data_IF_841443121881
#
_entry.id   IF_841443121881
#
_cell.length_a   1.000
_cell.length_b   1.000
_cell.length_c   1.000
_cell.angle_alpha   90.00
_cell.angle_beta   90.00
_cell.angle_gamma   90.00
#
_symmetry.space_group_name_H-M   'P 1'
#
loop_
_entity.id
_entity.type
_entity.pdbx_description
1 polymer ?
#
# COMPACT_ATOMS: atom_id res chain seq x y z
N UNK A 1 1.18 -2.08 -10.89
CA UNK A 1 2.46 -1.32 -11.08
C UNK A 1 2.60 -0.16 -11.47
N UNK A 2 2.01 -0.61 -13.28
CA UNK A 2 2.59 0.35 -14.28
C UNK A 2 1.97 1.41 -14.26
N UNK A 3 0.69 1.65 -13.77
CA UNK A 3 0.10 2.94 -13.04
C UNK A 3 1.08 3.79 -11.89
N UNK A 4 0.82 3.35 -11.24
CA UNK A 4 1.63 4.07 -10.43
C UNK A 4 3.26 3.71 -10.49
N UNK A 5 4.03 3.67 -11.66
CA UNK A 5 5.17 3.64 -11.89
C UNK A 5 4.44 5.00 -12.87
N UNK A 6 3.97 5.15 -13.41
CA UNK A 6 3.29 6.38 -14.38
C UNK A 6 3.51 7.37 -13.56
N UNK A 7 2.51 7.55 -12.32
CA UNK A 7 2.38 8.71 -11.57
C UNK A 7 3.75 9.06 -10.80
N UNK A 8 4.12 8.20 -10.35
CA UNK A 8 5.82 8.68 -10.00
C UNK A 8 6.57 9.42 -10.62
N UNK A 9 6.45 8.71 -12.10
CA UNK A 9 7.80 9.41 -12.81
C UNK A 9 6.92 10.42 -13.57
N UNK A 10 5.62 11.11 -13.95
CA UNK A 10 4.98 12.25 -13.45
C UNK A 10 5.27 13.67 -12.47
N UNK A 11 5.22 12.63 -11.18
CA UNK A 11 5.58 13.59 -10.12
C UNK A 11 7.80 13.45 -9.77
N UNK A 12 8.04 13.50 -11.11
CA UNK A 12 9.58 13.68 -11.16
C UNK A 12 10.15 12.35 -10.46
N UNK A 13 9.48 11.44 -9.80
CA UNK A 13 10.29 10.46 -8.91
C UNK A 13 11.06 9.54 -9.83
N UNK A 14 12.48 9.06 -9.42
CA UNK A 14 12.98 8.12 -10.43
C UNK A 14 12.40 7.13 -10.30
N UNK A 15 12.05 5.89 -11.12
CA UNK A 15 11.49 4.70 -10.65
C UNK A 15 12.17 3.67 -11.43
N UNK A 16 12.46 2.41 -10.48
CA UNK A 16 13.44 1.31 -10.90
C UNK A 16 11.62 0.28 -10.57
N UNK A 17 11.95 -0.56 -12.33
CA UNK A 17 10.57 -1.82 -11.83
C UNK A 17 10.96 -3.07 -12.43
N UNK A 18 10.47 -3.88 -11.85
CA UNK A 18 10.51 -5.15 -12.16
C UNK A 18 9.19 -5.75 -12.73
N UNK A 19 9.03 -7.18 -13.78
CA UNK A 19 7.66 -7.68 -13.97
C UNK A 19 8.49 -8.92 -14.42
N UNK A 20 7.85 -10.62 -13.46
CA UNK A 20 8.17 -11.67 -14.01
C UNK A 20 7.71 -12.03 -15.70
N UNK A 21 7.21 -10.98 -16.20
CA UNK A 21 7.01 -10.99 -17.73
C UNK A 21 7.87 -10.06 -18.17
N UNK A 22 8.88 -10.86 -19.18
CA UNK A 22 9.89 -10.03 -19.99
C UNK A 22 9.50 -8.84 -20.75
N UNK A 23 8.54 -9.39 -21.40
CA UNK A 23 7.73 -8.80 -22.82
C UNK A 23 7.11 -7.44 -21.67
N UNK A 24 6.27 -7.39 -20.35
CA UNK A 24 5.72 -6.43 -19.88
C UNK A 24 6.95 -5.51 -19.10
N UNK A 25 7.81 -6.02 -18.54
CA UNK A 25 8.67 -4.97 -18.39
C UNK A 25 9.46 -4.54 -19.37
N UNK A 26 9.71 -5.40 -20.33
CA UNK A 26 10.24 -3.90 -21.75
C UNK A 26 9.29 -3.23 -22.46
N UNK A 27 8.08 -3.28 -22.24
CA UNK A 27 7.20 -2.82 -22.73
C UNK A 27 6.91 -1.41 -21.83
N UNK A 28 6.81 -1.33 -20.11
CA UNK A 28 7.43 -0.37 -19.29
C UNK A 28 8.30 0.48 -18.90
N UNK A 29 9.36 -0.18 -19.54
CA UNK A 29 10.46 0.30 -19.46
C UNK A 29 10.49 1.71 -20.87
N UNK A 30 10.35 1.27 -21.80
CA UNK A 30 9.93 2.15 -23.22
C UNK A 30 8.80 2.73 -22.70
N UNK A 31 7.54 2.65 -22.60
CA UNK A 31 6.62 3.58 -22.38
C UNK A 31 6.85 4.76 -21.29
N UNK A 32 7.77 4.18 -20.01
CA UNK A 32 8.12 5.06 -19.29
C UNK A 32 9.40 5.61 -18.98
N UNK A 33 10.48 5.39 -19.69
CA UNK A 33 11.65 5.58 -19.66
C UNK A 33 12.05 5.15 -18.10
N UNK A 34 11.40 3.86 -17.37
CA UNK A 34 12.64 3.49 -16.30
C UNK A 34 13.06 2.46 -16.62
N UNK A 35 14.13 2.17 -15.57
CA UNK A 35 15.16 1.21 -15.66
C UNK A 35 14.42 -0.45 -15.21
N UNK A 36 15.00 -1.11 -15.71
CA UNK A 36 14.17 -2.27 -15.47
C UNK A 36 15.25 -3.30 -14.92
N UNK A 37 14.94 -4.07 -13.53
CA UNK A 37 15.73 -4.84 -12.83
C UNK A 37 15.65 -6.44 -12.89
N UNK A 38 16.08 -7.27 -12.09
CA UNK A 38 15.83 -8.65 -12.30
C UNK A 38 14.52 -9.05 -11.39
N UNK A 39 13.35 -9.32 -11.24
CA UNK A 39 12.31 -9.65 -10.15
C UNK A 39 12.94 -10.17 -9.29
N UNK A 40 14.43 -11.17 -9.16
CA UNK A 40 14.51 -12.18 -7.77
C UNK A 40 14.99 -10.54 -7.23
N UNK A 41 15.78 -9.67 -7.68
CA UNK A 41 16.57 -8.52 -6.82
C UNK A 41 15.63 -7.22 -6.44
N UNK A 42 14.85 -7.01 -7.31
CA UNK A 42 13.56 -5.57 -6.73
C UNK A 42 13.56 -5.29 -5.31
N UNK A 43 13.54 -6.64 -4.18
CA UNK A 43 13.45 -6.47 -3.28
C UNK A 43 14.42 -5.44 -2.53
N UNK A 44 15.43 -5.99 -2.95
CA UNK A 44 16.58 -5.36 -2.42
C UNK A 44 17.39 -4.50 -3.06
N UNK A 45 16.85 -3.76 -4.36
CA UNK A 45 17.38 -2.36 -4.94
C UNK A 45 17.51 -1.20 -3.52
N UNK A 46 18.35 -0.03 -3.83
CA UNK A 46 18.00 0.42 -2.84
C UNK A 46 17.38 1.73 -3.19
N UNK A 47 15.83 2.01 -2.22
CA UNK A 47 15.30 3.34 -2.86
C UNK A 47 14.53 3.97 -1.66
N UNK A 48 14.12 4.83 -1.84
CA UNK A 48 13.29 5.64 -0.62
C UNK A 48 11.61 4.91 -0.14
N UNK A 49 11.08 4.18 -1.13
CA UNK A 49 9.61 3.72 -1.46
C UNK A 49 10.24 2.44 -1.98
N UNK A 50 9.75 1.32 -1.21
CA UNK A 50 9.72 0.15 -1.77
C UNK A 50 8.20 -0.07 -1.94
N UNK A 51 7.64 -0.09 -3.43
CA UNK A 51 6.35 -0.56 -3.83
C UNK A 51 5.81 -1.89 -4.24
N UNK A 52 5.39 -2.76 -3.51
CA UNK A 52 5.09 -4.30 -3.89
C UNK A 52 3.38 -4.16 -4.59
N UNK A 53 4.01 -4.56 -5.78
CA UNK A 53 2.26 -4.47 -6.40
C UNK A 53 2.43 -5.60 -7.39
N UNK A 54 2.87 -6.61 -6.91
CA UNK A 54 2.05 -7.96 -7.40
C UNK A 54 2.19 -8.70 -6.91
N UNK A 55 2.54 -9.70 -5.87
CA UNK A 55 2.28 -10.55 -5.15
C UNK A 55 2.44 -10.56 -3.62
N UNK A 56 1.59 -11.15 -2.90
CA UNK A 56 1.16 -11.02 -1.34
C UNK A 56 2.51 -11.92 -0.76
N UNK A 57 2.33 -11.46 0.33
CA UNK A 57 3.46 -12.17 1.20
C UNK A 57 5.09 -11.84 1.49
N UNK A 58 5.10 -11.21 0.06
CA UNK A 58 6.95 -10.65 -0.01
C UNK A 58 7.98 -9.67 0.79
N UNK A 59 7.05 -9.16 2.00
CA UNK A 59 7.75 -9.05 3.14
C UNK A 59 7.10 -10.12 4.37
N UNK A 60 8.44 -10.88 4.30
CA UNK A 60 8.78 -11.82 5.65
C UNK A 60 9.81 -11.53 6.46
N UNK A 61 9.89 -12.44 7.61
CA UNK A 61 11.24 -12.60 8.08
C UNK A 61 12.64 -13.28 7.23
N UNK A 62 12.87 -13.53 6.25
CA UNK A 62 13.66 -13.85 5.27
C UNK A 62 13.87 -12.77 4.74
N UNK A 63 12.74 -11.91 4.15
CA UNK A 63 13.45 -10.75 2.83
C UNK A 63 13.25 -9.52 4.14
N UNK A 64 12.90 -9.12 4.82
CA UNK A 64 12.87 -7.97 5.49
C UNK A 64 14.09 -7.88 6.19
N UNK A 65 15.39 -8.34 6.25
CA UNK A 65 16.27 -8.20 6.55
C UNK A 65 17.52 -7.27 5.86
N UNK A 66 17.12 -7.74 4.07
CA UNK A 66 17.98 -7.39 3.20
C UNK A 66 17.36 -6.06 2.45
N UNK A 67 16.01 -5.79 3.21
CA UNK A 67 15.49 -4.01 2.44
C UNK A 67 15.98 -3.64 2.64
N UNK A 68 16.45 -2.40 1.64
CA UNK A 68 16.98 -1.51 1.60
C UNK A 68 16.73 0.39 1.33
N UNK A 69 15.07 0.36 1.78
CA UNK A 69 14.49 1.37 1.77
C UNK A 69 13.68 1.65 3.57
N UNK A 70 13.10 3.38 2.86
CA UNK A 70 12.44 3.52 4.02
C UNK A 70 11.30 3.61 4.33
N UNK A 71 10.51 3.35 3.27
CA UNK A 71 9.23 3.71 3.54
C UNK A 71 8.78 1.91 2.48
N UNK A 72 7.83 1.30 2.81
CA UNK A 72 6.83 0.29 1.83
C UNK A 72 5.36 0.68 2.00
N UNK A 73 5.49 0.90 0.37
CA UNK A 73 4.05 1.70 0.24
C UNK A 73 3.33 0.88 -0.99
N UNK A 74 2.73 0.15 -1.72
CA UNK A 74 2.68 -0.54 -2.85
C UNK A 74 1.10 -1.49 -2.26
N UNK A 75 0.68 -1.54 -4.12
CA UNK A 75 -0.58 -1.74 -3.91
C UNK A 75 -1.15 -3.57 -4.45
N UNK A 76 -0.12 -4.30 -4.07
CA UNK A 76 -0.46 -6.00 -4.08
C UNK A 76 -1.18 -5.61 -2.46
N UNK A 77 -1.97 -6.76 -1.99
CA UNK A 77 -3.05 -7.12 -1.64
C UNK A 77 -1.63 -7.93 -0.23
N UNK A 78 -1.92 -8.07 1.24
CA UNK A 78 -1.41 -9.19 1.65
C UNK A 78 -0.07 -9.15 1.55
N UNK A 79 0.95 -7.84 1.67
CA UNK A 79 2.03 -7.68 1.30
C UNK A 79 3.09 -8.65 2.18
N UNK A 80 2.37 -8.51 3.82
CA UNK A 80 3.17 -9.22 5.12
C UNK A 80 3.14 -10.97 4.96
N UNK A 81 3.49 -11.55 5.36
CA UNK A 81 3.90 -12.97 5.68
C UNK A 81 2.82 -13.30 6.46
N UNK A 82 3.11 -12.74 7.56
CA UNK A 82 2.22 -12.58 9.16
C UNK A 82 2.84 -11.15 9.22
N UNK A 83 1.12 -11.52 10.11
CA UNK A 83 1.27 -9.99 10.73
C UNK A 83 2.25 -9.81 11.91
N UNK A 84 2.88 -10.42 12.31
CA UNK A 84 4.24 -10.24 13.04
C UNK A 84 5.60 -9.30 12.11
N UNK A 85 5.64 -9.55 10.62
CA UNK A 85 6.14 -8.92 10.09
C UNK A 85 6.13 -7.89 10.05
N UNK A 86 4.81 -7.21 10.06
CA UNK A 86 5.06 -5.37 10.77
C UNK A 86 5.80 -4.78 12.11
N UNK A 87 5.99 -6.05 12.85
CA UNK A 87 7.09 -5.29 13.67
C UNK A 87 8.64 -5.25 13.65
N UNK A 88 8.97 -6.63 12.24
CA UNK A 88 10.22 -6.15 12.28
C UNK A 88 10.55 -5.49 11.31
N UNK A 89 9.13 -4.65 10.51
CA UNK A 89 9.78 -3.41 9.75
C UNK A 89 10.14 -2.21 10.46
N UNK A 90 8.93 -1.86 11.52
CA UNK A 90 9.25 -1.17 12.59
C UNK A 90 10.41 -0.95 13.57
N UNK A 91 11.20 -2.37 13.73
CA UNK A 91 12.59 -2.83 14.42
C UNK A 91 13.62 -2.15 13.62
N UNK A 92 13.73 -2.22 12.41
CA UNK A 92 14.57 -1.99 11.08
C UNK A 92 14.42 -0.60 10.90
N UNK A 93 13.57 0.50 11.42
CA UNK A 93 13.04 1.81 11.12
C UNK A 93 12.34 1.77 9.23
N UNK A 94 11.74 0.91 9.14
CA UNK A 94 11.22 0.52 7.75
C UNK A 94 9.77 1.61 8.10
N UNK A 95 8.82 2.14 7.73
CA UNK A 95 8.06 3.00 7.80
C UNK A 95 6.57 1.73 6.73
N UNK A 96 5.89 1.12 6.97
CA UNK A 96 4.91 0.50 6.65
C UNK A 96 3.38 0.75 6.06
N UNK A 97 2.99 1.24 5.32
CA UNK A 97 1.78 1.80 4.80
C UNK A 97 0.74 0.95 4.87
N UNK A 98 0.44 0.25 5.50
CA UNK A 98 -0.92 -0.86 5.77
C UNK A 98 -1.36 -0.76 4.40
N UNK A 99 -1.53 -2.23 3.41
CA UNK A 99 -1.78 -1.91 2.05
C UNK A 99 -3.39 -2.24 1.86
N UNK A 100 -3.88 -3.09 3.25
CA UNK A 100 -5.48 -2.88 3.02
C UNK A 100 -5.82 -1.40 3.24
N UNK A 101 -5.26 -0.67 3.43
CA UNK A 101 -5.77 0.90 3.92
C UNK A 101 -5.16 1.98 2.14
N UNK A 102 -4.01 1.60 1.78
CA UNK A 102 -3.86 2.31 1.17
C UNK A 102 -3.97 1.97 -0.66
N UNK A 103 -4.67 0.45 -0.62
CA UNK A 103 -5.11 0.04 -2.14
C UNK A 103 -6.98 -0.49 -1.97
N UNK A 104 -7.38 -0.33 -0.80
CA UNK A 104 -8.67 0.23 -0.57
C UNK A 104 -9.66 0.61 -1.93
N UNK A 105 -8.98 1.71 -2.76
CA UNK A 105 -9.56 2.13 -3.77
C UNK A 105 -10.27 1.44 -4.53
N UNK A 106 -10.14 0.03 -5.22
CA UNK A 106 -10.82 -1.02 -5.63
C UNK A 106 -12.43 -0.83 -5.07
N UNK A 107 -12.36 -1.82 -3.53
CA UNK A 107 -13.23 -1.75 -3.00
C UNK A 107 -14.49 -0.56 -2.63
N UNK A 108 -13.51 0.61 -2.53
CA UNK A 108 -14.24 1.91 -2.52
C UNK A 108 -15.02 2.08 -3.82
N UNK A 109 -15.11 1.98 -4.62
CA UNK A 109 -15.07 1.78 -6.07
C UNK A 109 -16.79 1.19 -6.57
N UNK A 110 -16.14 -0.19 -5.94
CA UNK A 110 -17.29 -1.02 -5.70
C UNK A 110 -18.47 -0.54 -4.78
N UNK A 111 -17.91 -0.52 -3.61
CA UNK A 111 -19.13 -0.11 -2.57
C UNK A 111 -19.86 0.95 -3.01
N UNK A 112 -19.28 2.03 -3.89
CA UNK A 112 -20.47 3.42 -4.74
C UNK A 112 -20.91 2.84 -5.41
N UNK A 113 -20.51 1.69 -6.11
CA UNK A 113 -21.68 1.04 -7.34
C UNK A 113 -23.17 0.50 -6.73
N UNK A 114 -22.83 0.01 -5.65
CA UNK A 114 -23.43 -0.58 -5.07
C UNK A 114 -24.75 -0.16 -4.16
N UNK A 115 -24.70 1.34 -3.82
CA UNK A 115 -25.17 1.99 -3.64
C UNK A 115 -26.47 2.20 -4.41
N UNK A 116 -27.59 2.80 -3.20
CA UNK A 116 -29.15 2.90 -4.00
C UNK A 116 -29.19 3.98 -5.28
N UNK A 117 -28.65 4.75 -5.02
CA UNK A 117 -28.49 6.15 -5.75
C UNK A 117 -27.42 5.96 -7.27
N UNK A 118 -26.91 4.60 -7.52
CA UNK A 118 -26.09 4.25 -8.69
C UNK A 118 -24.54 4.82 -8.26
N UNK A 119 -24.29 4.64 -9.50
CA UNK A 119 -22.67 4.94 -9.25
C UNK A 119 -22.48 6.53 -9.68
N UNK A 120 -21.26 7.12 -8.72
CA UNK A 120 -21.13 8.35 -9.39
C UNK A 120 -19.55 8.62 -8.23
N UNK A 121 -18.99 8.85 -10.11
CA UNK A 121 -17.58 8.95 -10.07
C UNK A 121 -17.04 10.02 -9.07
N UNK A 122 -17.68 11.04 -8.92
CA UNK A 122 -17.11 12.30 -7.73
C UNK A 122 -17.00 11.60 -6.36
N UNK A 123 -18.17 10.78 -5.99
CA UNK A 123 -18.08 9.86 -4.48
C UNK A 123 -17.17 9.38 -4.83
N UNK A 124 -16.69 8.18 -5.81
CA UNK A 124 -15.96 7.51 -6.08
C UNK A 124 -14.28 8.15 -5.02
N UNK A 125 -14.78 8.96 -6.10
CA UNK A 125 -12.95 10.11 -6.37
C UNK A 125 -13.34 10.67 -4.80
N UNK A 126 -13.79 11.23 -4.30
CA UNK A 126 -14.00 11.84 -2.78
C UNK A 126 -13.61 10.74 -1.84
N UNK A 127 -13.76 9.64 -1.50
CA UNK A 127 -13.54 8.38 -0.83
C UNK A 127 -12.41 7.94 -0.86
N UNK A 128 -11.68 7.74 -2.27
CA UNK A 128 -10.50 7.15 -2.39
C UNK A 128 -9.78 8.37 -2.27
N UNK A 129 -9.74 9.88 -2.57
CA UNK A 129 -9.01 10.44 -1.84
C UNK A 129 -8.69 10.81 -0.26
N UNK A 130 -10.08 10.64 0.26
CA UNK A 130 -10.04 10.34 1.57
C UNK A 130 -8.99 9.33 2.58
N UNK A 131 -8.33 8.26 1.36
CA UNK A 131 -7.48 7.51 2.00
C UNK A 131 -5.90 8.01 2.48
N UNK A 132 -5.89 9.13 1.55
CA UNK A 132 -4.16 10.17 2.47
C UNK A 132 -4.64 10.20 3.49
N UNK A 133 -5.64 10.81 3.83
CA UNK A 133 -5.88 11.69 5.39
C UNK A 133 -5.67 10.51 6.32
N UNK A 134 -6.75 9.25 6.06
CA UNK A 134 -6.87 8.04 6.96
C UNK A 134 -5.98 7.56 6.99
N UNK A 135 -4.86 7.48 6.47
CA UNK A 135 -3.51 7.19 6.26
C UNK A 135 -2.35 7.72 7.41
N UNK A 136 -2.61 9.37 7.38
CA UNK A 136 -2.14 10.11 8.09
C UNK A 136 -2.72 9.90 9.62
N UNK A 137 -3.51 9.71 9.60
CA UNK A 137 -4.79 9.66 10.88
C UNK A 137 -3.59 8.04 11.62
N UNK A 138 -3.91 7.06 10.92
CA UNK A 138 -3.22 6.16 11.67
C UNK A 138 -1.47 5.91 11.85
N UNK A 139 -0.95 6.69 11.07
CA UNK A 139 0.73 6.86 11.06
C UNK A 139 0.90 7.89 12.38
N UNK A 140 0.43 8.69 12.49
CA UNK A 140 0.11 9.83 13.80
C UNK A 140 -0.15 8.72 15.11
N UNK A 141 -1.29 8.13 15.37
CA UNK A 141 -2.09 7.26 15.91
C UNK A 141 -0.54 6.43 16.66
N UNK A 142 0.09 5.45 15.54
CA UNK A 142 1.13 4.58 15.72
C UNK A 142 2.14 4.91 16.12
N UNK A 143 2.57 6.19 16.12
CA UNK A 143 3.41 6.91 16.81
C UNK A 143 3.26 7.30 18.24
N UNK A 144 2.44 7.78 18.23
CA UNK A 144 1.92 8.37 19.61
C UNK A 144 1.67 6.91 20.38
N UNK A 145 0.96 6.16 19.89
CA UNK A 145 0.72 4.46 21.20
C UNK A 145 2.36 3.67 21.03
N UNK A 146 3.05 4.10 20.39
CA UNK A 146 4.46 3.21 20.07
C UNK A 146 3.94 1.92 18.98
N UNK A 147 2.85 1.97 19.03
CA UNK A 147 2.55 0.12 17.76
C UNK A 147 3.47 0.76 16.50
N UNK A 148 2.72 -0.55 15.60
CA UNK A 148 3.12 -0.33 14.04
C UNK A 148 1.43 0.17 13.18
N UNK A 149 1.76 1.18 12.55
CA UNK A 149 0.86 1.34 11.51
C UNK A 149 -0.32 0.47 10.86
N UNK A 150 0.28 -0.96 11.06
CA UNK A 150 -0.38 -1.91 10.71
C UNK A 150 -1.63 -2.56 11.95
N UNK A 151 -1.04 -2.08 13.46
CA UNK A 151 -1.98 -2.68 14.28
C UNK A 151 -3.08 -1.64 14.43
N UNK A 152 -2.49 -0.12 14.62
CA UNK A 152 -2.89 1.40 14.75
C UNK A 152 -4.08 1.40 13.71
N UNK A 153 -4.02 0.39 12.21
CA UNK A 153 -4.95 0.71 11.19
C UNK A 153 -6.51 -0.34 11.69
N UNK A 154 -5.92 -1.31 11.67
CA UNK A 154 -6.96 -2.41 12.71
C UNK A 154 -7.61 -2.03 14.08
N UNK A 155 -6.65 -1.16 14.98
CA UNK A 155 -7.66 -0.56 15.85
C UNK A 155 -8.82 0.69 15.22
N UNK A 156 -8.45 1.63 14.64
CA UNK A 156 -9.25 2.14 14.28
C UNK A 156 -10.22 1.63 13.07
N UNK A 157 -10.34 0.55 12.78
CA UNK A 157 -11.33 0.22 11.98
C UNK A 157 -12.31 -0.73 12.92
N UNK A 158 -12.07 -1.18 13.97
CA UNK A 158 -12.74 -1.69 15.01
C UNK A 158 -12.69 -0.86 16.37
N UNK A 159 -12.99 0.44 16.34
CA UNK A 159 -13.44 1.50 16.63
C UNK A 159 -14.87 2.12 15.84
N UNK A 160 -14.48 2.27 14.60
CA UNK A 160 -15.50 2.53 13.71
C UNK A 160 -16.57 1.63 13.18
N UNK A 161 -16.33 0.35 13.33
CA UNK A 161 -17.02 -0.44 13.29
C UNK A 161 -18.13 -1.05 14.68
N UNK A 162 -17.48 -0.80 15.91
CA UNK A 162 -18.00 -0.45 17.16
C UNK A 162 -18.93 0.78 17.41
N UNK A 163 -18.47 2.03 17.00
CA UNK A 163 -19.41 3.24 16.72
C UNK A 163 -20.80 3.10 16.39
N UNK A 164 -20.96 2.18 14.67
CA UNK A 164 -21.61 2.27 13.73
C UNK A 164 -22.91 0.88 14.88
N UNK A 165 -22.36 0.17 15.15
CA UNK A 165 -23.13 -1.54 16.41
C UNK A 165 -23.60 -0.43 17.17
N UNK A 166 -23.60 0.31 17.87
CA UNK A 166 -23.81 1.27 19.25
C UNK A 166 -24.70 2.28 18.21
N UNK A 167 -24.45 2.99 17.15
CA UNK A 167 -25.38 3.87 16.68
C UNK A 167 -26.61 3.36 16.61
N UNK A 168 -26.64 1.66 15.81
CA UNK A 168 -27.95 1.36 15.16
C UNK A 168 -28.78 -0.09 16.63
N UNK A 169 -28.04 0.10 17.38
CA UNK A 169 -28.44 -0.79 18.64
C UNK A 169 -28.82 -2.04 18.07
N UNK A 170 -27.64 -2.60 17.08
CA UNK A 170 -26.95 -3.85 17.01
C UNK A 170 -26.44 -4.56 17.75
#
# INVERSE_FOLDING_TARGET
GAQLARRLVEAGGSVVGADLRPEKAAAGAKALGIAIVDPDRILYESCDVLAPCALGAVLSEESIPGLKTAIVAGSANNQLARPRDAARLKERGILYAPDFVINAGGLINIAVETEPAGYREEEAVRRVTAIAETLKQILARARETGTTPQRAAIALAEERIGQVRAANHI
#
